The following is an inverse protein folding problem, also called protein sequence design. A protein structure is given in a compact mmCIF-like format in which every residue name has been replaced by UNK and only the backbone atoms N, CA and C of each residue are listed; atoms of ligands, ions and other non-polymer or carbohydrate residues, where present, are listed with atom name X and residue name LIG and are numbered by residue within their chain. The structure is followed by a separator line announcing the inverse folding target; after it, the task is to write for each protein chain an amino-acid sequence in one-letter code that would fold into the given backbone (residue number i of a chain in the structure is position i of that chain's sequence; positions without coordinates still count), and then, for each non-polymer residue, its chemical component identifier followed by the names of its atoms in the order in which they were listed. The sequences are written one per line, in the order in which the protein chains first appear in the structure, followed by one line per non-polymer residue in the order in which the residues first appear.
data_IF_256306932500
#
_entry.id   IF_256306932500
#
_cell.length_a   1.000
_cell.length_b   1.000
_cell.length_c   1.000
_cell.angle_alpha   90.00
_cell.angle_beta   90.00
_cell.angle_gamma   90.00
#
_symmetry.space_group_name_H-M   'P 1'
#
loop_
_entity.id
_entity.type
_entity.pdbx_description
1 polymer ?
#
# COMPACT_ATOMS: atom_id res chain seq x y z
N UNK A 1 4.41 19.10 1.96
CA UNK A 1 3.34 17.49 1.63
C UNK A 1 2.36 17.37 2.51
N UNK A 2 0.84 17.30 1.73
CA UNK A 2 0.03 17.53 2.99
C UNK A 2 -0.10 15.84 3.42
N UNK A 3 -0.48 16.05 4.97
CA UNK A 3 -0.68 14.70 5.59
C UNK A 3 -1.95 14.48 6.21
N UNK A 4 -2.89 13.64 6.38
CA UNK A 4 -4.09 13.35 6.45
C UNK A 4 -4.39 12.54 7.09
N UNK A 5 -5.32 12.41 8.13
CA UNK A 5 -5.46 11.61 10.17
C UNK A 5 -6.37 10.60 9.32
N UNK A 6 -6.53 9.44 9.53
CA UNK A 6 -7.58 8.74 8.92
C UNK A 6 -8.95 9.20 9.06
N UNK A 7 -9.24 9.41 10.75
CA UNK A 7 -10.39 9.84 11.00
C UNK A 7 -10.91 11.13 10.43
N UNK A 8 -9.81 12.17 9.46
CA UNK A 8 -10.24 13.28 8.65
C UNK A 8 -10.36 12.75 6.94
N UNK A 9 -10.24 11.72 6.75
CA UNK A 9 -10.41 11.45 5.66
C UNK A 9 -12.23 10.70 5.27
N UNK A 10 -13.10 11.59 5.16
CA UNK A 10 -14.46 11.51 4.90
C UNK A 10 -14.86 10.68 3.49
N UNK A 11 -15.90 10.33 3.16
CA UNK A 11 -16.31 9.41 2.18
C UNK A 11 -16.19 10.78 0.85
N UNK A 12 -16.63 11.98 1.63
CA UNK A 12 -16.24 12.79 0.03
C UNK A 12 -14.65 12.76 0.19
N UNK A 13 -14.18 13.02 1.38
CA UNK A 13 -12.76 12.95 0.73
C UNK A 13 -12.25 11.59 -0.37
N UNK A 14 -12.66 10.63 0.29
CA UNK A 14 -12.32 8.96 -0.71
C UNK A 14 -13.02 9.23 -2.17
N UNK A 15 -14.22 10.14 -2.48
CA UNK A 15 -14.84 10.15 -3.28
C UNK A 15 -14.36 10.95 -4.73
N UNK A 16 -13.47 12.06 -3.74
CA UNK A 16 -12.85 13.19 -4.88
C UNK A 16 -11.82 12.51 -5.32
N UNK A 17 -11.08 13.48 -6.67
CA UNK A 17 -9.79 13.17 -6.98
C UNK A 17 -8.52 14.18 -6.64
N UNK A 18 -8.45 14.73 -5.69
CA UNK A 18 -7.96 16.01 -4.93
C UNK A 18 -6.82 14.87 -4.09
N UNK A 19 -5.50 16.08 -3.94
CA UNK A 19 -4.81 15.23 -3.15
C UNK A 19 -4.17 13.83 -3.50
N UNK A 20 -4.70 13.15 -4.08
CA UNK A 20 -3.82 11.61 -4.31
C UNK A 20 -2.40 11.44 -4.01
N UNK A 21 -1.14 12.46 -3.86
CA UNK A 21 -0.02 12.29 -3.06
C UNK A 21 -0.41 12.44 -2.25
N UNK A 22 -1.26 13.06 -0.90
CA UNK A 22 -1.07 13.51 0.37
C UNK A 22 -0.91 11.92 1.31
N UNK A 23 0.33 12.08 2.36
CA UNK A 23 0.38 10.90 3.22
C UNK A 23 -1.35 10.99 3.97
N UNK A 24 -1.20 9.67 4.40
CA UNK A 24 -2.60 9.26 5.30
C UNK A 24 -1.29 8.40 6.20
N UNK A 25 -1.76 9.12 7.56
CA UNK A 25 -1.07 8.26 8.96
C UNK A 25 -1.63 6.96 8.90
N UNK A 26 -0.96 6.38 10.23
CA UNK A 26 -1.46 5.17 10.47
C UNK A 26 -2.05 5.46 12.48
N UNK A 27 -2.49 4.49 12.86
CA UNK A 27 -3.39 4.77 13.85
C UNK A 27 -2.24 5.81 14.95
N UNK A 28 -1.26 5.72 15.08
CA UNK A 28 -0.23 6.48 16.08
C UNK A 28 -0.45 7.64 15.47
N UNK A 29 -0.66 8.74 13.83
CA UNK A 29 -0.35 9.55 13.50
C UNK A 29 0.49 9.63 13.12
N UNK A 30 1.57 8.87 12.50
CA UNK A 30 2.70 8.70 11.94
C UNK A 30 2.74 8.50 10.67
N UNK A 31 3.56 8.94 9.83
CA UNK A 31 3.17 8.42 8.16
C UNK A 31 3.57 7.07 8.15
N UNK A 32 4.47 6.66 8.75
CA UNK A 32 5.09 4.97 8.66
C UNK A 32 4.46 4.21 8.68
N UNK A 33 4.23 3.00 8.20
CA UNK A 33 3.42 1.58 8.77
C UNK A 33 4.23 0.57 8.85
N UNK A 34 5.83 1.06 9.02
CA UNK A 34 6.79 0.07 8.94
C UNK A 34 7.72 0.25 8.41
N UNK A 35 9.03 -0.68 8.14
CA UNK A 35 10.42 -0.63 7.89
C UNK A 35 10.35 -1.62 6.94
N UNK A 36 10.31 -1.63 5.62
CA UNK A 36 11.18 -2.87 5.02
C UNK A 36 12.60 -3.08 5.08
N UNK A 37 12.96 -4.23 5.43
CA UNK A 37 14.84 -4.29 5.18
C UNK A 37 15.07 -4.22 4.05
N UNK A 38 16.70 -4.31 4.48
CA UNK A 38 17.40 -4.14 2.62
C UNK A 38 17.30 -5.80 2.31
N UNK A 39 16.41 -5.81 1.34
CA UNK A 39 16.48 -7.62 0.36
C UNK A 39 17.97 -7.81 -0.42
N UNK A 40 18.02 -6.45 -1.38
CA UNK A 40 19.10 -6.48 -1.89
C UNK A 40 19.42 -5.32 -2.38
N UNK A 41 20.27 -5.15 -3.09
CA UNK A 41 20.87 -4.11 -4.20
C UNK A 41 19.42 -2.91 -4.62
N UNK A 42 18.90 -3.65 -5.70
CA UNK A 42 17.38 -3.26 -6.47
C UNK A 42 16.39 -2.77 -4.86
N UNK A 43 15.76 -3.29 -3.89
CA UNK A 43 14.78 -3.23 -2.94
C UNK A 43 15.69 -2.94 -1.71
N UNK A 44 16.15 -1.61 -1.27
CA UNK A 44 16.93 -1.03 0.11
C UNK A 44 16.24 -1.43 1.20
N UNK A 45 16.75 -0.74 1.92
CA UNK A 45 15.30 -0.57 3.23
C UNK A 45 15.19 0.52 3.43
N UNK A 46 14.27 0.33 3.58
CA UNK A 46 12.73 1.98 3.59
C UNK A 46 11.48 1.42 4.46
N UNK A 47 11.14 3.06 4.43
CA UNK A 47 9.96 3.30 5.34
C UNK A 47 8.48 2.97 4.36
N UNK A 48 7.29 1.88 4.53
CA UNK A 48 6.23 2.04 4.09
C UNK A 48 5.15 3.37 4.41
N UNK A 49 4.93 3.58 3.32
CA UNK A 49 3.80 5.17 3.47
C UNK A 49 2.82 4.31 2.81
N UNK A 50 1.33 5.19 3.40
CA UNK A 50 0.15 4.94 2.66
C UNK A 50 0.02 6.78 2.04
N UNK A 51 -0.32 6.36 0.86
CA UNK A 51 -1.10 7.72 0.49
C UNK A 51 -2.25 7.48 0.17
N UNK A 52 -3.18 8.73 0.00
CA UNK A 52 -5.07 8.94 -0.06
C UNK A 52 -5.13 7.95 -1.41
N UNK A 53 -4.19 8.24 -2.31
CA UNK A 53 -3.87 7.74 -3.98
C UNK A 53 -5.30 7.76 -5.01
N UNK A 54 -5.22 7.07 -5.97
CA UNK A 54 -6.82 6.90 -6.83
C UNK A 54 -7.34 5.60 -6.99
N UNK A 55 -8.37 5.57 -7.43
CA UNK A 55 -9.53 4.72 -7.53
C UNK A 55 -8.83 4.09 -8.63
N UNK A 56 -7.86 4.94 -9.91
CA UNK A 56 -7.50 4.33 -11.03
C UNK A 56 -8.74 4.61 -11.92
N UNK A 57 -8.16 4.22 -13.69
CA UNK A 57 -8.86 4.25 -14.55
C UNK A 57 -9.00 3.12 -15.49
N UNK A 58 -10.04 2.93 -16.06
CA UNK A 58 -9.91 1.77 -17.24
C UNK A 58 -9.32 1.78 -18.09
N UNK A 59 -7.76 1.37 -19.03
CA UNK A 59 -7.32 1.95 -19.85
C UNK A 59 -7.61 0.78 -21.08
N UNK A 60 -8.91 1.50 -21.68
CA UNK A 60 -9.65 0.24 -23.17
C UNK A 60 -8.30 0.22 -24.42
N UNK A 61 -7.36 0.50 -24.23
CA UNK A 61 -6.31 0.17 -25.33
C UNK A 61 -5.84 -1.58 -24.65
N UNK A 62 -5.38 -1.22 -23.64
CA UNK A 62 -4.73 -2.15 -23.23
C UNK A 62 -5.86 -3.03 -21.96
N UNK A 63 -6.52 -3.28 -22.27
CA UNK A 63 -7.95 -3.46 -21.37
C UNK A 63 -7.62 -3.87 -19.85
N UNK A 64 -6.91 -3.28 -19.48
CA UNK A 64 -6.09 -2.87 -18.04
C UNK A 64 -6.38 -2.14 -16.94
N UNK A 65 -7.13 -1.84 -15.82
CA UNK A 65 -7.22 -0.93 -14.82
C UNK A 65 -5.55 -0.61 -14.55
N UNK A 66 -5.37 1.32 -15.02
CA UNK A 66 -4.07 2.03 -14.80
C UNK A 66 -4.08 2.66 -13.52
N UNK A 67 -3.42 3.13 -13.12
CA UNK A 67 -3.21 4.53 -11.93
C UNK A 67 -3.83 3.79 -10.43
N UNK A 68 -4.58 3.01 -10.27
CA UNK A 68 -5.09 2.41 -8.93
C UNK A 68 -4.32 2.46 -7.80
N UNK A 69 -3.86 3.30 -6.79
CA UNK A 69 -3.18 2.79 -5.52
C UNK A 69 -3.80 3.51 -4.37
N UNK A 70 -3.11 2.93 -3.00
CA UNK A 70 -3.20 3.87 -2.15
C UNK A 70 -4.37 3.41 -1.48
N UNK A 71 -5.41 4.19 -0.23
CA UNK A 71 -6.53 4.10 0.37
C UNK A 71 -7.23 4.03 -0.58
N UNK A 72 -7.63 4.79 -1.21
CA UNK A 72 -8.50 5.11 -2.47
C UNK A 72 -8.69 3.77 -3.02
N UNK A 73 -8.45 3.35 -3.52
CA UNK A 73 -8.21 2.38 -4.57
C UNK A 73 -8.64 0.99 -3.36
N UNK A 74 -7.68 0.45 -1.88
CA UNK A 74 -8.29 -0.05 -1.28
C UNK A 74 -9.39 -0.02 -0.72
N UNK A 75 -10.02 1.25 -0.93
CA UNK A 75 -11.73 1.46 -0.05
C UNK A 75 -12.75 0.84 -1.15
N UNK A 76 -12.09 1.51 -2.65
CA UNK A 76 -13.15 1.41 -3.72
C UNK A 76 -12.94 -0.34 -3.85
N UNK A 77 -12.37 -1.16 -3.74
CA UNK A 77 -12.15 -2.61 -4.28
C UNK A 77 -11.96 -3.73 -3.31
N UNK A 78 -11.90 -3.28 -2.35
CA UNK A 78 -11.53 -4.02 -1.18
C UNK A 78 -12.00 -3.99 0.15
N UNK A 79 -12.89 -2.54 0.64
CA UNK A 79 -13.34 -2.08 1.49
C UNK A 79 -14.46 -3.54 1.95
N UNK A 80 -15.09 -3.95 1.17
CA UNK A 80 -16.46 -5.09 1.66
C UNK A 80 -15.67 -6.73 1.93
N UNK A 81 -14.38 -6.76 1.12
CA UNK A 81 -13.85 -8.06 1.77
C UNK A 81 -13.04 -7.72 3.14
N UNK A 82 -12.48 -6.58 3.10
CA UNK A 82 -11.57 -6.67 4.84
C UNK A 82 -12.50 -6.02 5.70
N UNK A 83 -14.20 -5.80 5.36
CA UNK A 83 -14.59 -5.31 6.30
C UNK A 83 -14.59 -3.83 6.77
N UNK A 84 -14.30 -3.07 5.93
CA UNK A 84 -13.63 -1.66 6.39
C UNK A 84 -15.02 -0.69 6.23
N UNK A 85 -15.31 0.34 6.98
CA UNK A 85 -16.45 1.08 7.43
C UNK A 85 -15.95 2.68 7.01
N UNK A 86 -15.04 2.57 7.26
CA UNK A 86 -14.46 4.02 7.51
C UNK A 86 -12.95 3.97 6.76
N UNK A 87 -12.40 4.89 6.50
CA UNK A 87 -10.81 5.02 6.20
C UNK A 87 -9.87 4.32 7.71
N UNK A 88 -10.12 5.04 8.77
CA UNK A 88 -9.38 4.46 9.60
C UNK A 88 -9.42 2.44 10.44
N UNK A 89 -10.91 1.85 9.56
CA UNK A 89 -10.82 0.69 9.14
C UNK A 89 -9.27 -0.30 8.11
N UNK A 90 -9.66 0.44 7.46
CA UNK A 90 -8.54 0.23 6.20
C UNK A 90 -7.07 0.30 6.72
N UNK A 91 -6.78 1.38 7.51
CA UNK A 91 -5.34 1.67 7.79
C UNK A 91 -5.30 0.86 9.05
N UNK A 92 -5.99 0.20 9.75
CA UNK A 92 -5.87 -0.71 10.78
C UNK A 92 -5.97 -2.00 10.33
N UNK A 93 -6.62 -2.52 9.17
CA UNK A 93 -5.96 -3.69 8.35
C UNK A 93 -4.66 -3.99 7.70
N UNK A 94 -3.96 -2.47 6.87
CA UNK A 94 -3.06 -2.57 6.73
C UNK A 94 -1.57 -3.07 8.30
N UNK A 95 -1.80 -2.03 9.23
CA UNK A 95 -1.36 -2.04 10.30
C UNK A 95 -1.61 -3.89 10.84
N UNK A 96 -2.53 -4.51 10.75
CA UNK A 96 -2.43 -5.50 11.03
C UNK A 96 -1.95 -6.47 10.30
N UNK A 97 -1.40 -6.31 8.80
CA UNK A 97 -0.61 -6.79 7.73
C UNK A 97 0.87 -6.66 8.21
N UNK A 98 1.27 -5.97 8.41
CA UNK A 98 2.42 -4.96 8.43
C UNK A 98 2.49 -4.41 10.00
N UNK A 99 3.52 -5.98 10.13
CA UNK A 99 3.91 -6.29 11.92
C UNK A 99 4.80 -7.63 11.77
N UNK A 100 5.38 -7.42 13.34
CA UNK A 100 6.85 -8.20 12.82
C UNK A 100 6.42 -9.70 12.59
N UNK A 101 7.13 -10.67 11.54
CA UNK A 101 6.61 -11.54 11.02
C UNK A 101 6.27 -11.65 9.93
N UNK A 102 5.44 -10.63 9.10
CA UNK A 102 5.04 -10.78 8.15
C UNK A 102 5.88 -10.99 7.00
N UNK A 103 5.38 -11.91 6.16
CA UNK A 103 6.47 -12.57 5.30
C UNK A 103 6.60 -11.21 3.67
N UNK A 104 7.65 -10.90 3.29
CA UNK A 104 8.40 -10.12 2.23
C UNK A 104 8.49 -10.89 1.29
N UNK A 105 7.67 -10.92 -0.05
CA UNK A 105 7.19 -11.77 -1.07
C UNK A 105 8.01 -11.16 -2.17
N UNK A 106 8.62 -11.68 -3.42
CA UNK A 106 8.67 -10.91 -4.94
C UNK A 106 8.30 -11.93 -5.66
N UNK A 107 7.85 -11.72 -6.68
CA UNK A 107 7.49 -12.51 -7.64
C UNK A 107 8.79 -12.41 -8.61
N UNK A 108 9.32 -13.53 -9.07
CA UNK A 108 10.89 -13.22 -10.21
C UNK A 108 9.76 -12.94 -11.85
N UNK A 109 10.35 -12.53 -12.85
CA UNK A 109 10.45 -12.66 -13.93
C UNK A 109 9.48 -11.81 -15.13
N UNK A 110 8.51 -10.13 -14.78
CA UNK A 110 7.77 -9.43 -14.77
C UNK A 110 7.93 -8.46 -14.95
N UNK A 111 8.78 -8.15 -14.17
CA UNK A 111 8.84 -6.42 -14.02
C UNK A 111 10.48 -6.28 -13.51
N UNK A 112 11.20 -5.03 -14.23
CA UNK A 112 12.30 -4.54 -12.67
C UNK A 112 11.84 -3.59 -11.77
N UNK A 113 10.60 -3.06 -11.84
CA UNK A 113 10.03 -1.82 -10.75
C UNK A 113 9.28 -3.07 -10.43
N UNK A 114 9.13 -4.09 -9.93
CA UNK A 114 8.40 -5.15 -9.24
C UNK A 114 7.56 -4.93 -7.81
N UNK A 115 6.59 -5.05 -7.71
CA UNK A 115 5.68 -4.58 -6.15
C UNK A 115 6.76 -5.46 -5.41
N UNK A 116 6.55 -5.22 -3.65
CA UNK A 116 6.74 -6.26 -2.88
C UNK A 116 5.33 -6.52 -2.55
N UNK A 117 4.77 -8.03 -1.93
CA UNK A 117 4.45 -8.21 -1.20
C UNK A 117 4.81 -8.36 0.15
N UNK A 118 3.66 -7.73 0.89
CA UNK A 118 3.58 -7.99 2.72
C UNK A 118 2.92 -8.89 3.07
N UNK A 119 2.94 -9.99 3.68
CA UNK A 119 1.78 -11.22 3.76
C UNK A 119 2.07 -11.61 5.18
N UNK A 120 0.58 -11.72 6.14
CA UNK A 120 0.47 -11.77 6.90
C UNK A 120 -0.77 -12.81 7.50
N UNK A 121 -0.99 -13.52 8.77
CA UNK A 121 -2.61 -14.10 8.78
C UNK A 121 -3.33 -13.00 8.52
N UNK A 122 -3.31 -11.76 9.01
CA UNK A 122 -4.47 -10.95 8.35
C UNK A 122 -4.86 -10.06 6.86
N UNK A 123 -3.98 -10.89 6.01
CA UNK A 123 -4.22 -10.76 4.77
C UNK A 123 -2.61 -9.91 4.11
N UNK A 124 -2.77 -9.37 3.04
CA UNK A 124 -1.50 -8.68 2.22
C UNK A 124 -1.51 -7.72 1.86
N UNK A 125 -0.51 -6.78 2.07
CA UNK A 125 -0.17 -5.39 1.67
C UNK A 125 0.49 -5.73 -0.01
N UNK A 126 0.25 -4.61 -0.86
CA UNK A 126 1.59 -4.54 -2.08
C UNK A 126 1.77 -3.60 -2.03
N UNK A 127 3.28 -3.10 -2.72
CA UNK A 127 4.26 -2.21 -2.19
C UNK A 127 4.96 -1.62 -3.28
N UNK A 128 5.39 -0.31 -3.76
CA UNK A 128 5.80 -0.40 -4.92
C UNK A 128 7.07 0.46 -4.36
N UNK A 129 8.59 0.30 -4.58
CA UNK A 129 9.71 1.27 -4.19
C UNK A 129 9.24 2.40 -5.09
N UNK A 130 9.68 4.04 -4.50
CA UNK A 130 9.97 5.10 -5.00
C UNK A 130 10.26 5.82 -5.08
N UNK A 131 11.72 6.63 -5.88
CA UNK A 131 12.71 7.38 -5.77
C UNK A 131 12.37 8.65 -6.23
N UNK A 132 11.63 9.33 -5.27
CA UNK A 132 11.90 10.62 -5.90
C UNK A 132 12.78 11.51 -5.75
N UNK A 133 13.03 12.96 -6.51
CA UNK A 133 13.95 13.59 -6.23
C UNK A 133 13.86 14.48 -4.93
N UNK A 134 14.84 14.76 -4.02
CA UNK A 134 14.86 15.63 -2.79
C UNK A 134 14.10 14.55 -1.82
N UNK A 135 14.05 13.45 -1.70
CA UNK A 135 13.56 12.84 -0.68
C UNK A 135 13.77 11.00 -0.38
N UNK A 136 14.19 10.77 0.59
CA UNK A 136 14.39 9.42 0.94
C UNK A 136 13.55 8.21 0.23
N UNK A 137 14.24 6.70 -0.21
CA UNK A 137 13.10 5.98 -1.07
C UNK A 137 12.28 5.62 -0.38
N UNK A 138 11.09 5.58 -0.60
CA UNK A 138 10.23 4.84 0.11
C UNK A 138 9.52 3.72 -0.35
N UNK A 139 8.75 2.84 0.31
CA UNK A 139 7.73 1.98 -0.42
C UNK A 139 6.56 2.22 -0.21
N UNK A 140 5.88 2.36 -1.30
CA UNK A 140 4.50 3.26 -1.32
C UNK A 140 3.57 1.98 -1.83
N UNK A 141 2.43 2.23 -0.81
CA UNK A 141 1.39 0.99 -0.36
C UNK A 141 0.71 1.57 -1.54
N UNK A 142 0.00 0.41 -2.37
CA UNK A 142 -0.61 0.24 -3.56
C UNK A 142 -2.10 -0.19 -3.39
N UNK A 143 -2.12 -1.31 -2.71
CA UNK A 143 -3.22 -1.95 -2.75
C UNK A 143 -3.65 -2.69 -1.23
N UNK A 144 -4.45 -3.14 -0.80
CA UNK A 144 -3.93 -4.48 0.75
C UNK A 144 -5.55 -5.17 0.37
N UNK A 145 -5.59 -6.05 1.12
CA UNK A 145 -7.13 -7.34 1.02
C UNK A 145 -6.62 -8.44 1.62
N UNK A 146 -7.76 -9.70 2.37
CA UNK A 146 -7.57 -10.45 2.77
C UNK A 146 -7.53 -11.88 2.30
N UNK A 147 -6.99 -11.84 0.86
CA UNK A 147 -6.61 -12.93 0.51
C UNK A 147 -4.76 -13.17 0.94
N UNK A 148 -4.30 -14.51 0.81
CA UNK A 148 -3.51 -15.12 1.37
C UNK A 148 -2.34 -16.13 0.83
N UNK A 149 -1.71 -16.42 0.44
CA UNK A 149 -1.20 -17.49 -0.11
C UNK A 149 -0.32 -16.83 -1.52
N UNK A 150 -0.24 -15.97 -1.82
CA UNK A 150 0.54 -15.01 -2.80
C UNK A 150 1.66 -16.36 -3.51
N UNK A 151 1.48 -16.44 -4.84
CA UNK A 151 2.55 -17.16 -5.29
C UNK A 151 3.98 -16.47 -5.50
N UNK A 152 4.60 -16.04 -5.27
CA UNK A 152 6.10 -15.79 -5.22
C UNK A 152 7.42 -16.61 -4.22
N UNK A 153 8.68 -15.89 -3.99
CA UNK A 153 10.07 -15.73 -3.09
C UNK A 153 9.48 -15.13 -2.04
N UNK A 154 9.71 -15.90 -1.22
CA UNK A 154 10.02 -15.31 0.40
C UNK A 154 11.38 -15.06 0.26
N UNK A 155 11.81 -13.65 0.70
CA UNK A 155 12.96 -12.93 0.70
C UNK A 155 13.23 -12.78 2.45
N UNK A 156 12.55 -12.86 3.11
CA UNK A 156 12.32 -12.89 4.87
C UNK A 156 11.17 -12.36 5.60
N UNK A 157 11.41 -11.92 6.43
CA UNK A 157 10.64 -11.08 7.47
C UNK A 157 10.31 -9.98 7.58
N UNK A 158 9.11 -9.02 8.17
CA UNK A 158 9.32 -7.88 9.25
C UNK A 158 9.89 -8.31 10.54
#
# INVERSE_FOLDING_TARGET
MNVLLPGDVSHQVLNNKKTKNARVTNSKGTTSFGQIPKLNSQFPEAEVILKLGDPGFYDLKVKQLKGAFGLRHIWDKHRSEINAQDASDVVKFIENVIRGGAEVLIEYGKDPNKPIILESSSGMVIVELKRPQGEDPYYSIVTAYDRKSHPGTLMGTL
#
